data_IF_621063950265
#
_entry.id   IF_621063950265
#
_cell.length_a   1.000
_cell.length_b   1.000
_cell.length_c   1.000
_cell.angle_alpha   90.00
_cell.angle_beta   90.00
_cell.angle_gamma   90.00
#
_symmetry.space_group_name_H-M   'P 1'
#
loop_
_entity.id
_entity.type
_entity.pdbx_description
1 polymer ?
#
# COMPACT_ATOMS: atom_id res chain seq x y z
N UNK A 1 84.30 3.36 4.64
CA UNK A 1 83.36 3.32 4.79
C UNK A 1 82.64 4.72 5.37
N UNK A 2 81.72 5.00 4.59
CA UNK A 2 81.21 6.09 4.36
C UNK A 2 80.19 6.31 5.36
N UNK A 3 79.69 7.19 6.09
CA UNK A 3 78.85 7.49 7.19
C UNK A 3 77.87 7.85 7.06
N UNK A 4 76.80 7.50 6.36
CA UNK A 4 75.46 8.33 6.44
C UNK A 4 74.77 8.95 7.40
N UNK A 5 74.85 10.15 7.58
CA UNK A 5 74.31 10.71 8.80
C UNK A 5 72.60 11.08 8.88
N UNK A 6 71.97 10.09 9.59
CA UNK A 6 70.14 10.36 9.17
C UNK A 6 70.08 11.79 9.75
N UNK A 7 69.45 12.44 8.78
CA UNK A 7 68.81 13.82 9.31
C UNK A 7 67.56 13.76 9.87
N UNK A 8 67.46 13.82 11.06
CA UNK A 8 65.91 13.86 11.70
C UNK A 8 65.26 15.14 11.66
N UNK A 9 64.52 15.15 10.48
CA UNK A 9 63.48 16.05 10.72
C UNK A 9 62.61 16.29 11.59
N UNK A 10 62.19 17.21 12.52
CA UNK A 10 61.33 17.17 13.80
C UNK A 10 60.22 18.15 12.89
N UNK A 11 58.98 17.47 12.32
CA UNK A 11 57.98 18.09 12.07
C UNK A 11 57.03 18.98 13.44
N UNK A 12 57.27 19.58 13.70
CA UNK A 12 56.40 20.43 14.93
C UNK A 12 55.34 20.27 14.46
N UNK A 13 54.35 19.70 14.54
CA UNK A 13 52.67 19.66 14.25
C UNK A 13 52.48 20.30 15.25
N UNK A 14 52.09 22.03 14.65
CA UNK A 14 51.26 22.83 15.28
C UNK A 14 49.60 22.46 15.41
N UNK A 15 49.30 22.24 16.74
CA UNK A 15 47.89 21.79 16.96
C UNK A 15 47.34 23.37 16.97
N UNK A 16 46.55 23.78 15.97
CA UNK A 16 45.94 24.82 16.06
C UNK A 16 44.31 24.69 16.14
N UNK A 17 44.43 25.38 17.56
CA UNK A 17 43.17 24.71 18.52
C UNK A 17 42.14 26.03 17.78
N UNK A 18 41.26 25.79 16.81
CA UNK A 18 40.29 26.22 16.51
C UNK A 18 39.35 26.22 18.39
N UNK A 19 38.86 27.28 18.59
CA UNK A 19 38.19 27.64 19.77
C UNK A 19 36.28 27.02 18.39
N UNK A 20 35.91 26.34 18.71
CA UNK A 20 34.60 26.37 18.34
C UNK A 20 33.84 27.34 19.47
N UNK A 21 33.18 28.99 18.60
CA UNK A 21 32.62 29.53 18.80
C UNK A 21 30.97 28.84 18.64
N UNK A 22 30.46 28.63 19.78
CA UNK A 22 28.79 28.16 19.66
C UNK A 22 27.70 28.86 18.86
N UNK A 23 27.81 28.70 17.73
CA UNK A 23 27.07 28.91 16.62
C UNK A 23 25.48 28.83 17.52
N UNK A 24 24.95 29.78 18.02
CA UNK A 24 23.83 29.81 18.26
C UNK A 24 22.80 28.66 17.85
N UNK A 25 21.97 28.02 18.59
CA UNK A 25 20.41 27.30 18.11
C UNK A 25 19.66 27.81 17.55
N UNK A 26 19.86 27.87 15.67
CA UNK A 26 18.77 28.78 15.43
C UNK A 26 17.44 27.96 15.55
N UNK A 27 16.50 28.35 16.32
CA UNK A 27 15.47 27.71 16.52
C UNK A 27 14.64 27.20 15.27
N UNK A 28 15.01 25.69 15.49
CA UNK A 28 14.34 25.64 14.66
C UNK A 28 12.96 24.82 15.00
N UNK A 29 12.12 26.03 15.31
CA UNK A 29 10.69 25.55 15.28
C UNK A 29 10.46 25.04 14.16
N UNK A 30 10.56 23.30 14.02
CA UNK A 30 9.56 22.95 13.07
C UNK A 30 8.29 22.78 13.95
N UNK A 31 7.39 24.21 13.25
CA UNK A 31 6.35 24.40 14.14
C UNK A 31 5.72 22.67 13.72
N UNK A 32 5.41 21.52 14.33
CA UNK A 32 5.05 20.62 14.41
C UNK A 32 3.29 21.11 13.46
N UNK A 33 3.48 19.96 12.77
CA UNK A 33 2.09 19.83 11.88
C UNK A 33 1.00 20.17 12.76
N UNK A 34 0.25 20.73 12.57
CA UNK A 34 -1.26 20.52 13.46
C UNK A 34 -1.44 19.51 13.24
N UNK A 35 -2.25 18.73 14.22
CA UNK A 35 -3.01 17.27 13.88
C UNK A 35 -3.75 17.88 13.42
N UNK A 36 -4.02 17.17 12.02
CA UNK A 36 -5.00 17.35 10.62
C UNK A 36 -6.68 17.16 11.54
N UNK A 37 -7.14 18.54 11.62
CA UNK A 37 -8.66 18.44 12.04
C UNK A 37 -9.05 17.77 11.56
N UNK A 38 -9.48 16.76 12.53
CA UNK A 38 -11.05 15.61 12.40
C UNK A 38 -11.93 15.84 11.53
N UNK A 39 -12.04 15.08 10.81
CA UNK A 39 -13.74 15.23 10.22
C UNK A 39 -14.68 14.78 10.30
N UNK A 40 -15.84 16.31 11.10
CA UNK A 40 -16.70 16.08 11.85
C UNK A 40 -18.08 15.10 11.04
N UNK A 41 -18.62 14.25 12.06
CA UNK A 41 -19.83 13.32 11.57
C UNK A 41 -20.51 14.47 10.47
N UNK A 42 -21.19 15.10 10.45
CA UNK A 42 -21.62 16.06 10.22
C UNK A 42 -21.80 16.50 8.22
N UNK A 43 -19.83 16.07 8.07
CA UNK A 43 -19.28 16.91 6.86
C UNK A 43 -19.73 15.43 5.83
N UNK A 44 -19.34 14.23 6.31
CA UNK A 44 -19.56 12.68 5.48
C UNK A 44 -20.91 12.05 5.84
N UNK A 45 -21.35 12.01 7.05
CA UNK A 45 -22.65 11.03 6.93
C UNK A 45 -23.50 11.54 6.58
N UNK A 46 -24.37 11.27 5.77
CA UNK A 46 -25.70 11.21 4.85
C UNK A 46 -27.22 10.92 5.43
N UNK A 47 -26.72 9.61 6.14
CA UNK A 47 -27.53 8.91 6.88
C UNK A 47 -27.00 7.73 7.98
N UNK A 48 -28.03 7.72 8.86
CA UNK A 48 -27.68 7.05 10.12
C UNK A 48 -27.07 5.72 9.75
N UNK A 49 -26.34 5.46 10.48
CA UNK A 49 -25.69 3.80 10.29
C UNK A 49 -25.28 3.30 11.76
N UNK A 50 -25.23 2.08 11.33
CA UNK A 50 -24.90 1.13 12.95
C UNK A 50 -23.53 1.29 13.03
N UNK A 51 -22.71 1.93 14.41
CA UNK A 51 -21.27 1.31 14.84
C UNK A 51 -21.56 0.12 14.82
N UNK A 52 -20.72 -0.83 14.16
CA UNK A 52 -19.58 -1.70 14.40
C UNK A 52 -18.64 -1.80 15.69
N UNK A 53 -18.91 -3.11 16.48
CA UNK A 53 -17.92 -3.19 17.21
C UNK A 53 -16.27 -3.86 16.55
N UNK A 54 -15.35 -2.64 16.56
CA UNK A 54 -14.16 -2.95 15.65
C UNK A 54 -13.64 -4.19 16.34
N UNK A 55 -13.39 -4.64 17.56
CA UNK A 55 -13.31 -5.86 17.83
C UNK A 55 -13.69 -7.49 17.35
N UNK A 56 -14.91 -6.85 16.53
CA UNK A 56 -15.58 -7.85 15.96
C UNK A 56 -14.96 -8.92 14.69
N UNK A 57 -14.01 -7.89 13.96
CA UNK A 57 -13.32 -8.93 12.94
C UNK A 57 -12.24 -9.72 13.40
N UNK A 58 -11.60 -9.17 14.73
CA UNK A 58 -10.76 -10.15 15.19
C UNK A 58 -11.13 -11.32 16.16
N UNK A 59 -12.37 -11.47 16.46
CA UNK A 59 -13.00 -12.64 17.43
C UNK A 59 -12.69 -14.01 16.83
N UNK A 60 -12.47 -14.94 17.68
CA UNK A 60 -11.67 -16.37 17.24
C UNK A 60 -12.96 -17.05 17.76
N UNK A 61 -13.70 -18.35 17.73
CA UNK A 61 -14.38 -19.36 18.26
C UNK A 61 -13.90 -19.75 19.14
N UNK A 62 -14.50 -20.22 20.31
CA UNK A 62 -14.09 -21.26 21.28
C UNK A 62 -13.49 -22.86 20.85
N UNK A 63 -13.27 -23.18 19.84
CA UNK A 63 -13.05 -24.24 19.41
C UNK A 63 -11.13 -23.77 18.33
N UNK A 64 -11.50 -22.65 17.78
CA UNK A 64 -10.47 -22.01 16.81
C UNK A 64 -8.92 -21.62 17.84
N UNK A 65 -9.67 -20.86 18.91
CA UNK A 65 -8.77 -20.54 20.27
C UNK A 65 -7.57 -21.71 20.76
N UNK A 66 -8.91 -22.96 21.32
CA UNK A 66 -8.15 -23.96 21.45
C UNK A 66 -7.62 -24.85 20.91
N UNK A 67 -7.65 -24.75 19.71
CA UNK A 67 -6.52 -25.45 18.58
C UNK A 67 -5.74 -24.83 18.61
N UNK A 68 -5.38 -23.42 18.30
CA UNK A 68 -4.27 -23.00 18.42
C UNK A 68 -3.37 -22.81 19.95
N UNK A 69 -4.25 -22.64 20.71
CA UNK A 69 -3.14 -22.81 22.35
C UNK A 69 -2.65 -24.44 22.39
N UNK A 70 -3.74 -25.13 22.15
CA UNK A 70 -3.23 -26.39 21.77
C UNK A 70 -2.07 -26.75 21.47
N UNK A 71 -1.91 -26.24 20.25
CA UNK A 71 -0.41 -25.93 19.63
C UNK A 71 0.81 -25.34 20.17
N UNK A 72 0.04 -24.06 20.28
CA UNK A 72 1.35 -23.16 20.60
C UNK A 72 1.86 -23.12 21.97
N UNK A 73 1.09 -24.17 23.08
CA UNK A 73 1.74 -25.01 24.49
C UNK A 73 1.88 -26.30 24.18
N UNK A 74 2.35 -26.72 22.95
CA UNK A 74 2.71 -28.18 23.01
C UNK A 74 4.02 -28.56 23.71
N UNK A 75 4.19 -29.77 24.06
CA UNK A 75 5.87 -29.50 24.56
C UNK A 75 6.80 -29.57 23.73
N UNK A 76 6.51 -30.32 22.15
CA UNK A 76 7.53 -30.31 21.00
C UNK A 76 7.72 -28.35 20.83
N UNK A 77 7.10 -27.73 21.46
CA UNK A 77 7.35 -26.43 21.42
C UNK A 77 7.89 -25.57 21.64
N UNK A 78 8.46 -26.28 23.34
CA UNK A 78 8.94 -25.82 24.78
C UNK A 78 10.12 -25.14 23.68
N UNK A 79 11.29 -25.60 23.23
CA UNK A 79 12.52 -24.79 22.78
C UNK A 79 12.66 -23.41 21.21
N UNK A 80 11.42 -23.62 20.99
CA UNK A 80 10.73 -22.72 20.43
C UNK A 80 10.11 -21.37 20.58
N UNK A 81 11.10 -20.37 20.50
CA UNK A 81 10.44 -18.74 20.49
C UNK A 81 8.94 -18.39 20.84
N UNK A 82 7.94 -17.99 21.30
CA UNK A 82 6.61 -17.67 21.01
C UNK A 82 6.38 -17.26 19.58
N UNK A 83 6.68 -16.04 19.30
CA UNK A 83 6.81 -15.29 18.30
C UNK A 83 7.06 -16.39 16.75
N UNK A 84 8.05 -17.30 17.18
CA UNK A 84 8.43 -18.52 16.16
C UNK A 84 7.46 -19.45 16.06
N UNK A 85 6.93 -19.55 17.33
CA UNK A 85 5.78 -20.50 17.61
C UNK A 85 4.37 -20.27 16.88
N UNK A 86 4.03 -18.60 16.64
CA UNK A 86 3.17 -18.27 15.95
C UNK A 86 3.63 -18.45 14.37
N UNK A 87 4.42 -17.93 14.10
CA UNK A 87 4.73 -17.70 12.73
C UNK A 87 5.12 -19.39 11.92
N UNK A 88 5.41 -20.41 12.36
CA UNK A 88 5.03 -21.90 12.49
C UNK A 88 3.70 -22.35 12.11
N UNK A 89 2.80 -21.94 12.93
CA UNK A 89 1.10 -22.07 13.19
C UNK A 89 0.78 -21.93 11.59
N UNK A 90 0.85 -20.47 11.44
CA UNK A 90 0.55 -19.69 10.25
C UNK A 90 1.50 -20.13 8.88
N UNK A 91 2.39 -20.81 9.08
CA UNK A 91 3.12 -21.12 7.82
C UNK A 91 2.35 -22.72 7.62
N UNK A 92 1.84 -23.32 8.29
CA UNK A 92 0.93 -24.77 8.26
C UNK A 92 -0.15 -24.31 7.56
N UNK A 93 -0.91 -22.99 8.29
CA UNK A 93 -2.20 -22.84 7.86
C UNK A 93 -2.34 -22.13 6.33
N UNK A 94 -1.01 -21.40 6.38
CA UNK A 94 -1.68 -20.97 4.68
C UNK A 94 -0.72 -21.53 3.44
N UNK A 95 0.00 -23.23 4.13
CA UNK A 95 0.14 -23.93 2.63
C UNK A 95 -1.06 -24.43 1.80
N UNK A 96 -2.33 -24.27 2.88
CA UNK A 96 -3.72 -24.73 2.44
C UNK A 96 -4.58 -23.53 1.97
N UNK A 97 -4.07 -22.55 1.84
CA UNK A 97 -4.90 -20.91 2.12
C UNK A 97 -5.01 -20.67 0.45
N UNK A 98 -6.82 -20.41 0.45
CA UNK A 98 -6.97 -20.42 -0.88
C UNK A 98 -7.29 -18.72 -1.02
N UNK A 99 -6.05 -18.17 -1.11
CA UNK A 99 -5.99 -16.43 -1.77
C UNK A 99 -7.31 -16.32 -2.83
N UNK A 100 -8.43 -15.61 -2.47
CA UNK A 100 -9.15 -14.93 -2.64
C UNK A 100 -9.39 -13.35 -2.67
N UNK A 101 -10.73 -12.93 -3.38
CA UNK A 101 -10.56 -10.87 -3.46
C UNK A 101 -11.02 -11.25 -2.43
N UNK A 102 -12.39 -12.00 -1.82
CA UNK A 102 -13.17 -11.13 -0.69
C UNK A 102 -12.21 -11.05 0.89
N UNK A 103 -12.87 -10.40 1.49
CA UNK A 103 -12.33 -10.19 2.48
C UNK A 103 -13.41 -10.79 3.61
N UNK A 104 -12.13 -11.63 4.51
CA UNK A 104 -13.45 -12.36 5.62
C UNK A 104 -12.96 -11.91 7.01
N UNK A 105 -13.28 -12.60 8.32
CA UNK A 105 -12.89 -12.12 9.76
C UNK A 105 -11.72 -12.85 9.92
N UNK A 106 -11.44 -12.56 10.73
CA UNK A 106 -10.34 -14.22 11.40
C UNK A 106 -10.92 -14.98 11.56
N UNK A 107 -12.17 -15.23 12.13
CA UNK A 107 -13.01 -16.75 12.29
C UNK A 107 -12.91 -17.05 10.89
N UNK A 108 -13.97 -15.98 10.35
CA UNK A 108 -14.41 -16.70 8.89
C UNK A 108 -12.87 -17.28 8.21
N UNK A 109 -12.68 -16.57 7.88
CA UNK A 109 -10.53 -16.89 7.13
C UNK A 109 -10.10 -18.54 7.59
N UNK A 110 -10.13 -18.21 9.32
CA UNK A 110 -9.82 -19.63 9.42
C UNK A 110 -10.39 -20.89 9.23
N UNK A 111 -11.96 -20.71 9.19
CA UNK A 111 -12.96 -21.27 8.82
C UNK A 111 -12.79 -22.18 7.60
N UNK A 112 -13.37 -21.20 6.39
CA UNK A 112 -13.28 -21.20 4.92
C UNK A 112 -11.73 -21.51 4.87
N UNK A 113 -10.65 -21.63 5.05
CA UNK A 113 -9.50 -21.38 4.85
C UNK A 113 -8.91 -20.67 3.36
N UNK A 114 -9.40 -19.12 3.65
CA UNK A 114 -9.78 -18.25 2.49
C UNK A 114 -9.59 -17.43 2.73
N UNK A 115 -9.61 -16.26 1.69
CA UNK A 115 -9.48 -14.55 2.40
C UNK A 115 -8.37 -14.29 1.12
N UNK A 116 -8.55 -12.59 1.20
CA UNK A 116 -6.99 -11.90 1.04
C UNK A 116 -6.08 -11.32 2.12
N UNK A 117 -5.10 -10.61 1.35
CA UNK A 117 -4.50 -10.15 3.04
C UNK A 117 -4.41 -9.74 4.41
N UNK A 118 -5.63 -9.21 3.79
CA UNK A 118 -5.96 -8.20 5.14
C UNK A 118 -6.85 -9.51 5.70
N UNK A 119 -7.87 -10.75 5.56
CA UNK A 119 -8.35 -11.57 5.99
C UNK A 119 -6.70 -12.33 7.03
N UNK A 120 -5.82 -12.63 6.75
CA UNK A 120 -4.34 -13.12 6.90
C UNK A 120 -4.04 -12.13 7.99
N UNK A 121 -3.97 -10.74 7.70
CA UNK A 121 -3.75 -10.16 8.89
C UNK A 121 -4.23 -9.77 10.17
N UNK A 122 -5.48 -10.33 9.69
CA UNK A 122 -6.72 -10.28 11.01
C UNK A 122 -6.29 -11.32 11.74
N UNK A 123 -6.36 -12.55 10.92
CA UNK A 123 -6.15 -13.93 11.43
C UNK A 123 -4.35 -13.89 12.42
N UNK A 124 -3.39 -13.34 11.84
CA UNK A 124 -2.19 -12.72 12.78
C UNK A 124 -2.43 -12.68 13.72
N UNK A 125 -3.42 -11.03 13.66
CA UNK A 125 -3.66 -10.18 15.13
C UNK A 125 -4.03 -11.15 15.76
N UNK A 126 -5.22 -11.71 15.76
CA UNK A 126 -6.18 -12.19 16.72
C UNK A 126 -5.41 -13.50 17.33
N UNK A 127 -3.94 -14.16 16.65
CA UNK A 127 -3.76 -15.59 17.40
C UNK A 127 -2.37 -14.63 17.67
N UNK A 128 -2.07 -13.36 17.36
CA UNK A 128 -0.67 -12.71 18.10
C UNK A 128 -1.43 -12.41 19.71
N UNK A 129 -2.63 -11.70 19.45
CA UNK A 129 -2.78 -11.16 20.52
C UNK A 129 -3.51 -12.43 21.45
N UNK A 130 -4.12 -13.32 21.17
CA UNK A 130 -4.23 -14.62 22.11
C UNK A 130 -2.79 -14.89 22.88
N UNK A 131 -1.84 -14.97 22.25
CA UNK A 131 -0.75 -15.37 22.74
C UNK A 131 -0.23 -14.53 23.39
N UNK A 132 -0.18 -13.07 23.50
CA UNK A 132 0.30 -11.88 24.73
C UNK A 132 1.46 -11.25 23.67
N UNK A 133 1.55 -11.64 22.29
CA UNK A 133 2.51 -10.89 21.42
C UNK A 133 2.02 -9.49 20.92
N UNK A 134 3.54 -8.49 21.04
CA UNK A 134 3.07 -7.50 20.32
C UNK A 134 3.03 -7.73 19.08
N UNK A 135 1.98 -7.20 18.19
CA UNK A 135 1.81 -6.87 16.83
C UNK A 135 1.65 -5.77 16.51
N UNK A 136 2.23 -5.05 14.92
CA UNK A 136 2.59 -4.25 14.51
C UNK A 136 2.08 -4.18 13.27
N UNK A 137 1.41 -3.09 12.52
CA UNK A 137 1.23 -3.24 10.74
C UNK A 137 2.32 -2.38 9.88
N UNK A 138 2.34 -2.91 9.23
CA UNK A 138 3.02 -1.81 7.98
C UNK A 138 2.27 -2.07 6.55
N UNK A 139 2.47 -0.46 6.22
CA UNK A 139 1.99 -0.96 5.00
C UNK A 139 2.67 -0.26 3.54
N UNK A 140 2.55 -0.99 2.84
CA UNK A 140 4.07 -1.10 1.67
C UNK A 140 3.68 -0.64 0.50
N UNK A 141 4.68 0.42 0.36
CA UNK A 141 4.55 1.07 -1.00
C UNK A 141 5.11 0.50 -2.68
N UNK A 142 3.82 -0.44 -2.61
CA UNK A 142 4.44 -1.43 -3.65
C UNK A 142 2.54 -2.10 -3.94
N UNK A 143 3.19 -2.97 -5.25
CA UNK A 143 1.76 -4.25 -6.01
C UNK A 143 0.17 -4.39 -4.75
N UNK A 144 -0.35 -3.47 -5.22
CA UNK A 144 -1.65 -3.67 -4.81
C UNK A 144 -2.22 -4.49 -5.95
N UNK A 145 -3.45 -5.51 -5.22
CA UNK A 145 -4.13 -6.36 -6.15
C UNK A 145 -4.93 -5.72 -6.57
N UNK A 146 -5.07 -5.71 -8.16
CA UNK A 146 -5.88 -4.65 -9.22
C UNK A 146 -7.09 -6.23 -9.19
N UNK A 147 -8.49 -5.40 -8.93
CA UNK A 147 -9.89 -6.53 -9.24
C UNK A 147 -10.76 -5.41 -10.21
N UNK A 148 -10.94 -5.59 -11.25
CA UNK A 148 -11.56 -4.87 -12.22
C UNK A 148 -12.95 -5.98 -12.57
N UNK A 149 -13.74 -5.29 -11.92
CA UNK A 149 -15.40 -5.47 -12.12
C UNK A 149 -16.12 -4.73 -12.98
N UNK A 150 -16.48 -5.20 -14.03
CA UNK A 150 -17.39 -4.35 -14.71
C UNK A 150 -16.64 -2.47 -15.15
N UNK A 151 -17.10 -1.63 -14.73
CA UNK A 151 -16.48 0.01 -14.75
C UNK A 151 -15.85 0.45 -13.73
N UNK A 152 -15.27 -0.50 -12.85
CA UNK A 152 -15.03 -0.23 -11.44
C UNK A 152 -13.57 -1.03 -10.98
N UNK A 153 -12.53 -0.48 -11.22
CA UNK A 153 -11.30 -0.84 -10.53
C UNK A 153 -10.93 -0.61 -8.98
N UNK A 154 -10.81 -1.59 -8.54
CA UNK A 154 -10.46 -2.11 -6.85
C UNK A 154 -9.29 -1.92 -6.75
N UNK A 155 -8.53 -1.06 -5.57
CA UNK A 155 -7.11 -1.24 -5.47
C UNK A 155 -7.13 -2.13 -3.93
N UNK A 156 -6.33 -3.21 -3.83
CA UNK A 156 -6.40 -3.28 -2.73
C UNK A 156 -4.86 -3.57 -2.04
N UNK A 157 -4.63 -2.31 -0.78
CA UNK A 157 -3.02 -1.86 -0.56
C UNK A 157 -2.83 -3.14 -0.03
N UNK A 158 -1.27 -3.42 -0.08
CA UNK A 158 -0.67 -4.24 0.42
C UNK A 158 -0.57 -4.15 2.06
N UNK A 159 -0.77 -4.73 2.79
CA UNK A 159 -0.33 -5.13 4.11
C UNK A 159 0.28 -6.00 4.76
N UNK A 160 1.28 -5.62 5.65
CA UNK A 160 1.93 -6.89 6.14
C UNK A 160 2.02 -6.54 8.13
N UNK A 161 2.70 -7.56 8.92
CA UNK A 161 2.60 -7.60 9.97
C UNK A 161 4.01 -7.98 10.63
N UNK A 162 4.56 -7.23 11.77
CA UNK A 162 5.84 -7.71 12.27
C UNK A 162 5.21 -7.89 13.67
N UNK A 163 5.47 -9.47 14.11
CA UNK A 163 5.59 -9.84 15.43
C UNK A 163 6.72 -9.80 16.34
N UNK A 164 6.68 -9.35 17.46
CA UNK A 164 7.81 -9.35 17.98
C UNK A 164 8.14 -9.92 19.59
N UNK A 165 8.86 -10.46 19.34
CA UNK A 165 9.37 -11.59 20.61
C UNK A 165 9.21 -10.96 21.82
N UNK A 166 8.54 -11.24 22.98
CA UNK A 166 8.68 -11.50 24.18
C UNK A 166 10.25 -11.10 24.85
N UNK A 167 10.42 -9.30 25.92
CA UNK A 167 11.61 -9.17 25.79
C UNK A 167 12.62 -10.13 26.40
N UNK A 168 13.80 -10.09 25.81
CA UNK A 168 14.88 -11.25 26.64
C UNK A 168 15.72 -10.33 27.24
N UNK A 169 16.03 -10.70 28.52
CA UNK A 169 17.09 -10.02 29.48
C UNK A 169 18.33 -9.06 28.68
N UNK A 170 18.55 -7.85 28.68
CA UNK A 170 19.31 -7.23 27.89
C UNK A 170 20.67 -7.80 29.13
N UNK A 171 21.47 -8.31 28.06
CA UNK A 171 23.12 -8.20 29.07
C UNK A 171 23.39 -6.70 28.06
N UNK A 172 24.26 -6.27 29.64
CA UNK A 172 24.88 -5.07 29.71
C UNK A 172 25.97 -4.64 28.37
N UNK A 173 26.28 -5.45 27.82
CA UNK A 173 27.60 -5.87 26.65
C UNK A 173 27.10 -5.51 25.66
N UNK A 174 26.13 -5.74 25.42
CA UNK A 174 25.44 -6.04 23.90
C UNK A 174 24.39 -4.71 23.37
N UNK A 175 24.77 -4.16 22.40
CA UNK A 175 24.51 -3.06 21.48
C UNK A 175 23.14 -3.41 20.50
N UNK A 176 22.00 -3.16 20.80
CA UNK A 176 20.65 -3.47 20.56
C UNK A 176 20.10 -2.79 19.62
N UNK A 177 19.87 -3.27 18.39
CA UNK A 177 19.40 -2.17 17.54
C UNK A 177 18.27 -2.31 16.85
N UNK A 178 17.34 -2.71 17.94
CA UNK A 178 15.68 -2.51 17.89
C UNK A 178 15.60 -4.06 18.44
N UNK A 179 14.26 -4.27 18.46
CA UNK A 179 13.34 -5.43 19.09
C UNK A 179 13.52 -6.48 18.08
N UNK A 180 13.68 -7.76 18.70
CA UNK A 180 13.58 -8.67 17.61
C UNK A 180 12.12 -8.93 17.21
N UNK A 181 11.85 -9.28 16.09
CA UNK A 181 10.90 -9.60 15.45
C UNK A 181 10.79 -10.24 14.52
N UNK A 182 9.52 -10.89 13.37
CA UNK A 182 9.52 -11.66 12.35
C UNK A 182 8.37 -10.72 11.61
N UNK A 183 8.40 -10.83 9.90
CA UNK A 183 8.04 -9.85 9.26
C UNK A 183 7.53 -11.05 8.52
N UNK A 184 5.85 -11.44 8.56
CA UNK A 184 4.63 -12.00 7.83
C UNK A 184 4.50 -11.21 6.79
N UNK A 185 4.74 -11.68 5.60
CA UNK A 185 4.30 -10.83 4.40
C UNK A 185 3.20 -12.38 3.91
N UNK A 186 2.24 -11.38 3.56
CA UNK A 186 1.34 -13.09 3.30
C UNK A 186 0.90 -12.87 1.50
N UNK A 187 2.18 -12.53 1.00
CA UNK A 187 2.50 -12.57 -0.48
C UNK A 187 3.81 -13.41 -0.51
N UNK A 188 3.70 -14.43 -1.43
CA UNK A 188 5.32 -15.07 -1.96
C UNK A 188 5.94 -13.86 -2.70
N UNK A 189 6.97 -13.63 -2.90
CA UNK A 189 8.10 -12.93 -4.00
C UNK A 189 7.57 -11.68 -4.55
N UNK A 190 7.51 -10.98 -3.24
CA UNK A 190 7.92 -9.23 -3.16
C UNK A 190 9.54 -8.65 -3.12
N UNK A 191 10.02 -8.22 -3.62
CA UNK A 191 11.34 -7.62 -3.23
C UNK A 191 11.02 -6.54 -2.31
N UNK A 192 12.37 -6.62 -1.26
CA UNK A 192 12.05 -5.37 -0.01
C UNK A 192 11.58 -4.49 -0.79
N UNK A 193 10.17 -3.83 -0.43
CA UNK A 193 9.49 -2.80 -0.45
C UNK A 193 9.46 -2.43 0.67
N UNK A 194 9.37 -0.80 0.29
CA UNK A 194 9.54 0.12 1.28
C UNK A 194 7.84 0.51 1.78
N UNK A 195 7.98 0.75 2.67
CA UNK A 195 6.32 1.12 3.61
C UNK A 195 6.59 1.87 4.76
N UNK A 196 5.48 2.28 5.61
CA UNK A 196 5.04 2.88 6.66
C UNK A 196 4.55 2.24 7.57
N UNK A 197 4.37 2.43 8.52
CA UNK A 197 3.89 2.09 9.65
C UNK A 197 2.24 2.39 10.18
N UNK A 198 1.20 1.71 10.10
CA UNK A 198 -0.18 2.02 10.47
C UNK A 198 -1.07 1.72 11.76
N UNK A 199 -1.55 2.07 12.58
CA UNK A 199 -1.92 2.01 13.46
C UNK A 199 -3.38 0.37 13.59
N UNK A 200 -3.62 -0.06 14.60
CA UNK A 200 -4.84 -0.37 14.77
C UNK A 200 -6.26 -0.49 13.77
N UNK A 201 -6.54 1.05 14.46
CA UNK A 201 -7.36 1.68 13.89
C UNK A 201 -7.08 2.31 12.45
N UNK A 202 -6.11 2.44 11.78
CA UNK A 202 -6.38 2.57 10.23
C UNK A 202 -6.31 1.40 9.74
N UNK A 203 -5.40 0.39 10.35
CA UNK A 203 -5.99 -1.08 9.60
C UNK A 203 -7.42 -1.62 9.90
N UNK A 204 -8.30 -1.63 11.04
CA UNK A 204 -9.54 -2.11 10.97
C UNK A 204 -10.25 -1.01 9.91
N UNK A 205 -9.88 0.39 9.95
CA UNK A 205 -10.92 1.53 8.75
C UNK A 205 -10.65 1.06 7.42
N UNK A 206 -9.38 0.38 7.29
CA UNK A 206 -9.20 -0.48 6.17
C UNK A 206 -9.83 -1.84 5.93
N UNK A 207 -10.01 -2.71 6.60
CA UNK A 207 -11.11 -3.78 6.72
C UNK A 207 -12.17 -3.43 6.02
N UNK A 208 -13.03 -2.03 6.79
CA UNK A 208 -14.29 -1.78 6.65
C UNK A 208 -14.14 -1.24 5.39
N UNK A 209 -13.26 -0.87 4.89
CA UNK A 209 -13.07 0.21 3.48
C UNK A 209 -13.53 -0.97 2.40
N UNK A 210 -12.71 -2.08 2.49
CA UNK A 210 -12.29 -3.22 1.27
C UNK A 210 -13.89 -3.73 1.55
N UNK A 211 -14.53 -4.09 2.47
CA UNK A 211 -15.94 -5.01 2.62
C UNK A 211 -16.89 -3.56 2.02
N UNK A 212 -17.07 -2.45 2.06
CA UNK A 212 -17.58 -1.65 1.62
C UNK A 212 -17.61 -1.31 0.03
N UNK A 213 -16.08 -1.82 -0.62
CA UNK A 213 -15.85 -1.68 -1.80
C UNK A 213 -16.47 -3.09 -2.37
N UNK A 214 -16.47 -4.10 -1.66
CA UNK A 214 -16.80 -5.24 -2.16
C UNK A 214 -18.25 -5.42 -2.51
N UNK A 215 -19.43 -4.66 -1.29
CA UNK A 215 -20.73 -4.78 -1.14
C UNK A 215 -21.17 -3.23 -2.36
N UNK A 216 -20.44 -2.47 -2.73
CA UNK A 216 -20.20 -1.56 -3.31
C UNK A 216 -20.44 -2.22 -5.48
N UNK A 217 -19.78 -3.11 -4.95
CA UNK A 217 -19.34 -3.95 -6.71
C UNK A 217 -20.61 -4.86 -6.99
N UNK A 218 -20.86 -5.08 -5.74
CA UNK A 218 -22.01 -5.95 -5.98
C UNK A 218 -23.93 -5.42 -5.98
N UNK A 219 -23.88 -4.10 -5.99
CA UNK A 219 -24.71 -2.89 -6.07
C UNK A 219 -25.61 -2.80 -4.98
N UNK A 220 -25.17 -3.24 -3.60
CA UNK A 220 -25.62 -3.58 -2.51
C UNK A 220 -25.25 -1.84 -1.47
N UNK A 221 -25.70 -0.82 -1.96
CA UNK A 221 -25.46 0.45 -1.65
C UNK A 221 -25.32 0.81 -0.39
N UNK A 222 -26.87 0.74 0.46
CA UNK A 222 -27.19 0.76 1.74
C UNK A 222 -26.25 0.02 1.98
N UNK A 223 -25.56 -1.18 2.07
CA UNK A 223 -24.44 -1.55 2.81
C UNK A 223 -23.44 -1.39 2.72
N UNK A 224 -22.99 -1.61 1.82
CA UNK A 224 -21.52 -0.28 1.11
C UNK A 224 -21.29 1.20 1.90
N UNK A 225 -22.43 1.56 2.26
CA UNK A 225 -23.03 2.81 2.99
C UNK A 225 -22.60 2.71 4.10
N UNK A 226 -22.64 1.72 4.97
CA UNK A 226 -23.22 1.46 6.84
C UNK A 226 -21.59 0.53 6.90
N UNK A 227 -20.80 -0.02 5.79
CA UNK A 227 -19.70 -0.01 5.94
C UNK A 227 -18.77 1.10 5.81
N UNK A 228 -18.81 1.72 4.75
CA UNK A 228 -17.84 2.80 4.75
C UNK A 228 -18.22 3.98 5.28
N UNK A 229 -19.29 4.17 5.73
CA UNK A 229 -19.71 5.02 7.24
C UNK A 229 -18.79 4.67 8.87
N UNK A 230 -18.51 3.55 9.02
CA UNK A 230 -17.84 2.51 10.00
C UNK A 230 -16.66 3.09 9.81
N UNK A 231 -15.58 2.62 8.24
CA UNK A 231 -14.51 2.84 8.14
C UNK A 231 -14.51 4.56 8.57
N UNK A 232 -15.20 5.44 7.86
CA UNK A 232 -14.56 6.62 8.01
C UNK A 232 -15.14 7.03 9.57
N UNK A 233 -16.00 6.76 10.65
CA UNK A 233 -15.85 6.91 12.08
C UNK A 233 -14.82 6.41 12.94
N UNK A 234 -14.08 5.51 11.72
CA UNK A 234 -12.60 5.17 12.88
C UNK A 234 -11.43 5.69 12.52
N UNK A 235 -11.34 5.93 11.25
CA UNK A 235 -10.20 7.23 10.84
C UNK A 235 -10.51 7.63 9.21
N UNK A 236 -11.30 9.15 9.69
CA UNK A 236 -12.08 10.00 9.01
C UNK A 236 -10.94 11.19 8.18
N UNK A 237 -10.15 11.41 8.51
CA UNK A 237 -9.16 11.41 7.73
C UNK A 237 -7.91 10.56 6.61
N UNK A 238 -8.03 9.60 6.13
CA UNK A 238 -7.92 8.76 5.76
C UNK A 238 -8.54 9.41 3.94
N UNK A 239 -7.93 9.77 2.92
CA UNK A 239 -7.80 10.21 1.84
C UNK A 239 -8.67 8.48 0.94
N UNK A 240 -8.09 7.90 1.38
CA UNK A 240 -8.75 6.68 0.56
C UNK A 240 -10.14 6.25 1.08
N UNK A 241 -10.71 6.07 2.68
CA UNK A 241 -11.76 6.54 3.47
C UNK A 241 -12.90 7.06 2.78
N UNK A 242 -12.43 8.53 2.33
CA UNK A 242 -13.25 9.95 1.90
C UNK A 242 -12.93 9.32 0.58
N UNK A 243 -12.70 8.71 -0.54
CA UNK A 243 -12.42 8.19 -1.88
C UNK A 243 -13.37 7.53 -1.78
N UNK A 244 -13.28 6.08 -1.03
CA UNK A 244 -14.59 5.02 -1.49
C UNK A 244 -16.17 5.43 -1.15
N UNK A 245 -16.14 6.15 -0.05
CA UNK A 245 -17.29 6.89 0.92
C UNK A 245 -17.90 7.84 -0.05
N UNK A 246 -16.54 8.54 -1.16
CA UNK A 246 -17.52 9.84 -1.87
C UNK A 246 -18.26 8.65 -2.82
N UNK A 247 -17.52 7.12 -3.45
CA UNK A 247 -17.82 6.72 -4.58
C UNK A 247 -19.51 6.26 -4.33
N UNK A 248 -19.62 6.10 -3.27
CA UNK A 248 -20.75 5.25 -2.42
C UNK A 248 -22.26 6.54 -2.41
N UNK A 249 -21.98 7.50 -2.02
CA UNK A 249 -22.71 8.63 -1.00
C UNK A 249 -22.82 9.53 -2.80
N UNK A 250 -22.25 9.50 -4.12
CA UNK A 250 -22.44 9.90 -5.35
C UNK A 250 -23.58 8.89 -6.08
N UNK A 251 -23.53 7.38 -5.52
CA UNK A 251 -24.50 6.31 -6.44
C UNK A 251 -25.77 6.54 -5.63
N UNK A 252 -25.75 6.66 -4.05
CA UNK A 252 -26.98 6.66 -3.55
C UNK A 252 -27.73 8.67 -3.48
N UNK A 253 -26.64 9.43 -3.58
CA UNK A 253 -27.14 11.00 -3.64
C UNK A 253 -26.93 11.41 -4.76
N UNK A 254 -26.04 12.49 -4.73
CA UNK A 254 -25.15 12.84 -6.06
C UNK A 254 -24.00 12.81 -6.09
N UNK A 255 -23.88 13.27 -7.52
CA UNK A 255 -22.24 14.08 -7.87
C UNK A 255 -21.87 15.09 -6.97
N UNK A 256 -22.72 16.03 -6.88
CA UNK A 256 -22.44 16.98 -6.15
C UNK A 256 -21.89 16.80 -4.39
N UNK A 257 -22.78 15.53 -4.28
CA UNK A 257 -22.48 15.65 -2.84
C UNK A 257 -21.28 15.02 -2.35
N UNK A 258 -20.91 13.60 -3.91
CA UNK A 258 -19.62 13.42 -3.76
C UNK A 258 -18.38 14.47 -3.78
N UNK A 259 -18.50 15.47 -4.92
CA UNK A 259 -17.55 16.35 -4.91
C UNK A 259 -17.41 17.32 -3.69
N UNK A 260 -18.38 17.34 -3.05
CA UNK A 260 -18.38 17.89 -1.57
C UNK A 260 -17.28 17.20 -0.71
N UNK A 261 -17.53 16.32 -0.58
CA UNK A 261 -16.60 15.60 0.15
C UNK A 261 -15.51 15.04 -0.26
N UNK A 262 -15.34 15.09 -1.40
CA UNK A 262 -14.11 15.06 -1.96
C UNK A 262 -13.12 16.49 -1.90
N UNK A 263 -14.05 17.46 -1.83
CA UNK A 263 -13.39 19.23 -2.09
C UNK A 263 -13.00 19.26 -0.42
N UNK A 264 -13.61 18.49 0.24
CA UNK A 264 -13.02 18.41 1.60
C UNK A 264 -11.77 17.59 2.43
N UNK A 265 -11.71 16.85 1.79
CA UNK A 265 -10.49 15.84 1.55
C UNK A 265 -8.81 16.68 0.96
N UNK A 266 -8.75 17.12 0.08
CA UNK A 266 -8.25 18.25 -1.40
C UNK A 266 -8.22 19.16 -0.46
N UNK A 267 -8.94 19.92 0.22
CA UNK A 267 -8.69 21.09 0.50
C UNK A 267 -8.03 21.24 2.22
N UNK A 268 -8.08 20.04 2.89
CA UNK A 268 -7.10 19.42 3.88
C UNK A 268 -5.53 19.03 3.54
N UNK A 269 -5.03 19.13 2.21
CA UNK A 269 -4.22 18.55 1.96
C UNK A 269 -4.42 17.24 1.98
N UNK A 270 -5.28 16.25 2.31
CA UNK A 270 -4.98 14.52 1.89
C UNK A 270 -4.65 14.41 1.43
N UNK A 271 -3.33 13.89 0.89
CA UNK A 271 -2.82 13.22 -0.46
C UNK A 271 -3.09 12.14 -0.73
N UNK A 272 -3.33 11.99 -1.77
CA UNK A 272 -4.25 10.68 -2.86
C UNK A 272 -4.14 10.97 -4.17
N UNK A 273 -3.59 10.07 -5.03
CA UNK A 273 -3.64 9.97 -6.36
C UNK A 273 -5.52 9.85 -6.83
N UNK A 274 -6.07 8.79 -6.01
CA UNK A 274 -7.68 8.57 -6.32
C UNK A 274 -8.30 9.57 -5.49
N UNK A 275 -8.19 10.35 -5.01
CA UNK A 275 -9.05 11.10 -4.41
C UNK A 275 -9.10 12.23 -5.30
N UNK A 276 -7.97 12.51 -5.63
CA UNK A 276 -7.73 13.52 -6.93
C UNK A 276 -8.09 13.22 -7.66
N UNK A 277 -8.12 12.03 -8.38
CA UNK A 277 -8.35 11.83 -9.65
C UNK A 277 -9.97 11.64 -9.85
N UNK A 278 -10.95 11.06 -9.09
CA UNK A 278 -12.14 11.30 -8.90
C UNK A 278 -13.16 12.70 -8.58
N UNK A 279 -11.82 13.61 -7.91
CA UNK A 279 -12.54 14.88 -8.11
C UNK A 279 -12.24 15.34 -9.35
N UNK A 280 -11.27 14.96 -9.38
CA UNK A 280 -11.12 16.08 -11.20
C UNK A 280 -11.77 15.07 -11.69
N UNK A 281 -12.44 13.82 -12.34
CA UNK A 281 -13.54 13.35 -13.06
C UNK A 281 -14.54 14.02 -12.46
N UNK A 282 -14.94 14.25 -11.58
CA UNK A 282 -16.41 14.66 -11.22
C UNK A 282 -16.29 15.93 -11.46
N UNK A 283 -15.29 16.96 -11.45
CA UNK A 283 -15.37 18.12 -11.53
C UNK A 283 -15.89 18.39 -13.18
N UNK A 284 -15.09 17.38 -14.03
CA UNK A 284 -15.14 17.72 -15.36
C UNK A 284 -16.62 17.18 -15.71
N UNK A 285 -17.27 16.32 -15.52
CA UNK A 285 -19.26 15.77 -15.54
C UNK A 285 -19.89 16.63 -15.08
N UNK A 286 -19.45 18.07 -13.98
CA UNK A 286 -20.48 18.63 -13.75
C UNK A 286 -19.90 19.75 -14.58
N UNK A 287 -18.96 20.28 -15.59
CA UNK A 287 -18.79 21.64 -16.23
C UNK A 287 -18.09 22.01 -15.53
N UNK A 288 -17.05 22.08 -14.33
CA UNK A 288 -16.49 23.00 -13.89
C UNK A 288 -15.15 22.53 -13.81
N UNK A 289 -14.58 23.04 -15.04
CA UNK A 289 -13.34 22.74 -16.00
C UNK A 289 -12.66 23.51 -15.72
N UNK A 290 -12.46 24.74 -14.66
CA UNK A 290 -11.59 25.70 -14.16
C UNK A 290 -11.26 25.13 -13.03
N UNK A 291 -12.48 24.35 -12.38
CA UNK A 291 -11.55 23.70 -10.70
C UNK A 291 -10.89 22.57 -10.82
N UNK A 292 -11.70 21.59 -12.37
CA UNK A 292 -10.82 20.31 -12.84
C UNK A 292 -9.71 20.62 -13.34
N UNK A 293 -9.10 21.71 -13.79
CA UNK A 293 -7.96 21.64 -14.38
C UNK A 293 -6.67 22.30 -13.13
N UNK A 294 -7.37 23.17 -12.13
CA UNK A 294 -6.41 22.94 -10.77
C UNK A 294 -6.43 21.83 -10.14
N UNK A 295 -7.34 20.80 -10.13
CA UNK A 295 -6.63 19.55 -9.53
C UNK A 295 -5.68 18.87 -10.13
N UNK A 296 -5.89 19.03 -11.37
CA UNK A 296 -5.32 18.48 -12.58
C UNK A 296 -3.56 19.16 -12.51
N UNK A 297 -3.57 19.98 -12.01
CA UNK A 297 -1.85 20.78 -11.99
C UNK A 297 -1.73 19.79 -10.75
N UNK A 298 -2.49 19.95 -9.60
CA UNK A 298 -1.96 19.27 -8.28
C UNK A 298 -1.71 17.94 -8.40
N UNK A 299 -1.88 17.07 -9.16
CA UNK A 299 -1.84 15.56 -9.16
C UNK A 299 -0.34 15.66 -9.93
N UNK A 300 0.09 16.34 -10.90
CA UNK A 300 1.62 16.06 -10.74
C UNK A 300 2.49 16.34 -9.73
N UNK A 301 2.16 16.81 -9.08
CA UNK A 301 3.02 17.47 -7.40
C UNK A 301 2.96 15.97 -6.54
N UNK A 302 2.02 15.29 -6.78
CA UNK A 302 1.77 14.13 -6.20
C UNK A 302 2.55 13.19 -6.04
N UNK A 303 3.45 12.43 -4.90
CA UNK A 303 3.90 11.08 -5.18
C UNK A 303 2.89 10.26 -4.19
N UNK A 304 2.39 9.95 -5.39
CA UNK A 304 1.97 8.47 -5.13
C UNK A 304 2.68 7.25 -5.08
N UNK A 305 2.80 6.38 -4.16
CA UNK A 305 4.29 5.41 -4.08
C UNK A 305 3.58 4.23 -4.41
N UNK A 306 2.30 4.37 -5.44
CA UNK A 306 1.82 3.27 -5.83
C UNK A 306 1.55 3.27 -7.26
N UNK A 307 2.40 2.35 -7.99
CA UNK A 307 2.98 2.70 -9.37
C UNK A 307 2.15 1.88 -10.17
N UNK A 308 0.98 1.67 -9.62
CA UNK A 308 -0.24 1.04 -10.52
C UNK A 308 -1.42 2.22 -11.02
N UNK A 309 -1.38 2.92 -9.86
CA UNK A 309 -2.25 4.25 -10.08
C UNK A 309 -1.71 5.19 -11.16
N UNK A 310 -0.33 5.48 -11.10
CA UNK A 310 0.32 6.10 -12.16
C UNK A 310 -0.18 4.84 -13.56
N UNK A 311 -0.17 3.72 -13.75
CA UNK A 311 -0.27 2.52 -15.13
C UNK A 311 -1.75 2.97 -15.19
N UNK A 312 -2.53 3.37 -14.19
CA UNK A 312 -4.21 3.35 -14.03
C UNK A 312 -4.40 4.64 -15.05
N UNK A 313 -3.92 5.80 -14.87
CA UNK A 313 -3.99 7.31 -15.16
C UNK A 313 -3.39 6.78 -16.78
N UNK A 314 -1.89 6.50 -16.54
CA UNK A 314 -1.63 6.49 -18.14
C UNK A 314 -2.23 5.60 -18.99
N UNK A 315 -3.00 4.54 -18.90
CA UNK A 315 -4.31 3.78 -19.80
C UNK A 315 -5.39 4.63 -20.35
N UNK A 316 -5.65 5.13 -19.07
CA UNK A 316 -7.04 6.15 -19.44
C UNK A 316 -6.32 7.15 -20.31
N UNK A 317 -5.17 7.99 -20.18
CA UNK A 317 -5.06 8.86 -21.37
C UNK A 317 -4.23 7.96 -22.48
N UNK A 318 -3.80 6.75 -22.45
CA UNK A 318 -3.73 6.11 -23.88
C UNK A 318 -5.11 6.12 -24.69
N UNK A 319 -5.67 5.18 -24.08
CA UNK A 319 -7.23 4.84 -24.83
C UNK A 319 -7.97 6.34 -25.27
N UNK A 320 -7.25 7.81 -24.66
CA UNK A 320 -7.97 8.92 -25.41
C UNK A 320 -6.66 9.64 -26.30
N UNK A 321 -5.45 8.35 -26.52
CA UNK A 321 -5.04 8.80 -27.72
C UNK A 321 -3.78 10.13 -27.09
N UNK A 322 -3.60 10.42 -26.05
CA UNK A 322 -2.98 11.52 -25.44
C UNK A 322 -1.65 10.55 -24.85
N UNK A 323 -1.40 10.24 -25.63
CA UNK A 323 0.33 9.27 -25.71
C UNK A 323 1.69 10.04 -25.40
N UNK A 324 1.60 10.90 -25.11
CA UNK A 324 3.15 12.05 -24.41
C UNK A 324 2.63 11.85 -23.21
N UNK A 325 1.14 12.35 -22.65
CA UNK A 325 0.44 12.41 -21.17
C UNK A 325 0.90 10.84 -20.85
N UNK A 326 -0.08 9.73 -21.56
CA UNK A 326 0.56 8.52 -21.24
C UNK A 326 1.59 8.31 -20.62
N UNK A 327 2.62 8.17 -21.50
CA UNK A 327 3.98 7.94 -21.18
C UNK A 327 4.76 8.64 -19.96
N UNK A 328 4.54 10.12 -19.97
CA UNK A 328 5.09 10.78 -18.54
C UNK A 328 4.14 9.84 -17.29
N UNK A 329 3.17 9.13 -17.17
CA UNK A 329 2.65 8.66 -16.43
C UNK A 329 2.80 7.05 -16.16
N UNK A 330 2.97 6.50 -17.50
CA UNK A 330 4.30 5.53 -17.11
C UNK A 330 5.54 5.36 -16.81
N UNK A 331 6.39 6.52 -17.15
CA UNK A 331 7.57 6.47 -16.61
C UNK A 331 7.63 6.79 -15.11
N UNK A 332 6.52 7.22 -14.57
CA UNK A 332 6.65 7.55 -13.22
C UNK A 332 6.19 6.06 -12.21
N UNK A 333 5.38 5.06 -12.71
CA UNK A 333 5.15 4.06 -12.80
C UNK A 333 6.54 3.23 -12.61
N UNK A 334 7.17 2.95 -13.78
CA UNK A 334 8.10 2.84 -13.76
C UNK A 334 9.75 2.93 -12.80
N UNK A 335 9.83 4.04 -12.43
CA UNK A 335 10.38 4.82 -11.32
C UNK A 335 10.09 4.27 -9.80
N UNK A 336 8.73 3.64 -9.55
CA UNK A 336 8.22 3.38 -8.41
C UNK A 336 8.42 1.63 -8.59
N UNK A 337 8.35 1.36 -9.83
CA UNK A 337 8.00 -0.37 -10.10
C UNK A 337 9.03 -0.91 -11.09
N UNK A 338 10.36 -0.80 -10.99
CA UNK A 338 11.07 -1.44 -12.37
C UNK A 338 11.11 -2.45 -12.67
N UNK A 339 10.66 -3.50 -11.65
CA UNK A 339 10.34 -5.14 -11.22
C UNK A 339 8.96 -5.26 -12.53
N UNK A 340 8.01 -4.51 -12.86
CA UNK A 340 7.01 -5.03 -13.35
C UNK A 340 6.39 -5.27 -14.91
N UNK A 341 6.55 -6.21 -14.80
CA UNK A 341 6.11 -6.29 -16.63
C UNK A 341 5.30 -5.32 -17.21
N UNK A 342 4.17 -4.66 -16.41
CA UNK A 342 3.15 -4.26 -16.81
C UNK A 342 3.53 -2.80 -17.22
N UNK A 343 4.19 -2.15 -16.92
CA UNK A 343 4.77 -0.86 -17.14
C UNK A 343 5.87 -0.77 -18.41
N UNK A 344 6.63 -1.89 -18.60
CA UNK A 344 6.96 -1.95 -19.84
C UNK A 344 6.19 -2.50 -20.87
N UNK A 345 4.99 -3.09 -20.61
CA UNK A 345 4.32 -3.62 -21.50
C UNK A 345 3.33 -2.31 -21.89
N UNK A 346 3.14 -1.13 -20.93
CA UNK A 346 2.37 -0.49 -21.56
C UNK A 346 2.94 1.12 -21.93
N UNK A 347 4.41 0.95 -21.72
CA UNK A 347 5.44 1.85 -22.26
C UNK A 347 5.23 1.17 -24.40
N UNK A 348 5.58 -0.24 -23.63
CA UNK A 348 5.80 -0.82 -25.49
C UNK A 348 4.28 -0.40 -26.53
N UNK A 349 3.44 -0.60 -25.57
CA UNK A 349 2.26 0.14 -26.62
C UNK A 349 2.29 1.29 -27.24
N UNK A 350 2.76 2.74 -26.30
CA UNK A 350 2.70 3.87 -26.34
C UNK A 350 3.44 4.23 -27.56
N UNK A 351 4.69 3.75 -27.60
CA UNK A 351 5.99 3.48 -28.33
C UNK A 351 5.60 3.26 -29.49
N UNK A 352 4.91 1.85 -29.85
CA UNK A 352 4.58 0.95 -30.92
C UNK A 352 3.21 2.21 -31.65
N UNK A 353 2.29 2.94 -31.14
CA UNK A 353 1.16 3.90 -31.40
C UNK A 353 2.26 5.23 -32.00
N UNK A 354 3.26 5.58 -31.50
CA UNK A 354 4.12 6.41 -31.89
C UNK A 354 4.86 6.35 -33.50
N UNK A 355 4.79 4.55 -33.64
CA UNK A 355 5.58 4.31 -34.90
C UNK A 355 7.21 4.23 -34.27
N UNK A 356 7.40 4.08 -32.95
CA UNK A 356 8.81 3.71 -32.80
C UNK A 356 9.08 2.44 -31.98
N UNK A 357 8.77 1.69 -33.44
CA UNK A 357 8.87 0.44 -33.29
C UNK A 357 10.06 -0.66 -32.75
N UNK A 358 11.09 -0.17 -32.83
CA UNK A 358 12.83 -0.30 -32.19
C UNK A 358 12.31 -0.28 -30.43
N UNK A 359 11.98 0.86 -30.03
CA UNK A 359 11.69 0.76 -28.35
C UNK A 359 10.75 -0.06 -27.97
N UNK A 360 9.39 0.20 -28.92
CA UNK A 360 8.19 -0.92 -28.80
C UNK A 360 9.09 -2.35 -28.15
N UNK A 361 9.82 -3.02 -29.34
CA UNK A 361 10.52 -4.27 -29.27
C UNK A 361 11.18 -4.40 -27.86
N UNK A 362 12.21 -2.91 -27.53
CA UNK A 362 13.02 -3.63 -26.65
C UNK A 362 12.00 -3.60 -25.25
N UNK A 363 10.93 -2.75 -25.40
CA UNK A 363 10.12 -2.67 -24.00
C UNK A 363 9.38 -3.63 -23.79
N UNK A 364 8.62 -4.67 -24.88
CA UNK A 364 8.44 -6.05 -24.87
C UNK A 364 9.26 -6.97 -23.91
N UNK A 365 10.68 -6.80 -24.32
CA UNK A 365 11.99 -7.57 -24.05
C UNK A 365 11.63 -7.40 -22.83
N UNK A 366 12.12 -5.93 -22.34
CA UNK A 366 11.75 -5.67 -20.65
C UNK A 366 10.63 -6.59 -19.72
N UNK A 367 9.63 -6.51 -20.62
CA UNK A 367 8.18 -7.11 -19.93
C UNK A 367 8.25 -8.50 -19.86
N UNK A 368 9.19 -9.12 -20.58
CA UNK A 368 9.72 -10.49 -20.43
C UNK A 368 10.18 -10.50 -19.55
N UNK A 369 11.20 -10.15 -19.10
CA UNK A 369 12.46 -10.44 -18.51
C UNK A 369 12.03 -9.78 -16.72
N UNK A 370 11.05 -9.08 -16.95
CA UNK A 370 10.56 -8.24 -14.98
C UNK A 370 10.02 -9.83 -14.42
N UNK A 371 10.59 -9.40 -13.21
CA UNK A 371 10.44 -10.80 -12.32
C UNK A 371 9.43 -10.73 -11.87
N UNK A 372 7.81 -9.52 -11.73
CA UNK A 372 6.79 -9.92 -11.26
C UNK A 372 6.04 -9.87 -12.81
N UNK A 373 5.04 -10.47 -13.10
CA UNK A 373 4.27 -11.42 -13.66
C UNK A 373 2.43 -11.04 -13.98
N UNK A 374 2.12 -10.06 -14.63
CA UNK A 374 0.51 -10.27 -14.11
C UNK A 374 -0.58 -11.08 -14.74
N UNK A 375 0.43 -11.44 -15.89
CA UNK A 375 -0.25 -12.31 -17.08
C UNK A 375 1.20 -13.55 -17.56
N UNK A 376 0.55 -14.43 -18.26
CA UNK A 376 1.54 -15.76 -18.67
C UNK A 376 2.32 -15.20 -19.74
N UNK A 377 3.37 -15.88 -19.80
CA UNK A 377 5.00 -15.31 -20.34
C UNK A 377 4.52 -15.41 -21.73
N UNK A 378 3.38 -16.52 -22.50
CA UNK A 378 2.65 -16.66 -23.62
C UNK A 378 2.31 -15.61 -24.39
N UNK A 379 1.51 -14.96 -23.56
CA UNK A 379 0.92 -13.87 -24.51
C UNK A 379 2.03 -12.77 -25.21
N UNK A 380 3.08 -12.31 -24.11
CA UNK A 380 4.58 -11.75 -24.48
C UNK A 380 4.97 -12.28 -25.74
N UNK A 381 5.22 -13.38 -26.04
CA UNK A 381 6.15 -14.20 -27.00
C UNK A 381 4.72 -14.01 -28.34
N UNK A 382 3.80 -14.12 -28.15
CA UNK A 382 2.72 -13.81 -29.11
C UNK A 382 2.53 -12.58 -29.78
N UNK A 383 2.60 -11.49 -28.91
CA UNK A 383 3.08 -10.06 -28.99
C UNK A 383 4.40 -9.95 -29.95
N UNK A 384 5.32 -10.34 -29.79
CA UNK A 384 6.46 -10.33 -29.90
C UNK A 384 6.80 -10.55 -31.83
N UNK A 385 6.12 -12.55 -32.00
CA UNK A 385 5.82 -12.74 -33.21
C UNK A 385 5.02 -11.76 -33.95
N UNK A 386 4.40 -11.25 -33.40
CA UNK A 386 3.36 -10.43 -35.02
C UNK A 386 4.24 -9.18 -35.25
N UNK A 387 5.67 -8.67 -34.43
CA UNK A 387 6.61 -7.97 -35.02
C UNK A 387 7.40 -8.46 -35.53
N UNK A 388 7.48 -9.73 -35.83
CA UNK A 388 8.32 -10.27 -37.18
C UNK A 388 7.35 -11.16 -38.08
N UNK A 389 6.12 -11.10 -37.78
CA UNK A 389 5.12 -11.67 -39.28
C UNK A 389 4.44 -10.39 -40.21
N UNK A 390 5.45 -9.07 -39.92
CA UNK A 390 4.59 -7.84 -40.73
C UNK A 390 5.92 -7.11 -41.80
N UNK A 391 6.81 -8.42 -42.12
CA UNK A 391 7.68 -8.26 -43.27
C UNK A 391 7.16 -9.04 -44.35
N UNK A 392 6.10 -7.86 -44.79
CA UNK A 392 5.82 -8.24 -46.26
C UNK A 392 4.47 -7.61 -46.45
N UNK A 393 4.02 -6.64 -47.44
CA UNK A 393 5.02 -5.88 -48.42
C UNK A 393 6.43 -5.04 -48.49
#
# INVERSE_FOLDING_TARGET
>A
MVKFKRLFTVIAFSVVLNACQSIGEIPTSLKTPLPPLKMELSEWAKLPFKKQNIASPYELTNAQRRDFLTYFHHPLQANTKPHKRLYNYLEQFVSNFSYLNETYSSSDALNSKSGNCMSLALVTTSLAELAGLEIKYQMLSGAPLFYAKGKSVFVSQHIRTKVYAVEEPKSEDMMYFGKTHLVIDYYKNQADLSGHHISKAEFISMYFSNLAAEHYAKGELLLAYELSANAMSIYPNSPENINTHSLIIKELFSIEEAIKLLTIGYERQLSSLNLMSNLKLFLIRTGQNTKALKVSNNIKSINDPNPYQWLKLGNELYEKKQLTKAMSYFEKAKELAPYLDEVYLAQAKVQFKLGNKKLAKMNLIKAMEAPIKVNEVSLYQAKLSAFTSNSGL
#
